data_IF_138595921529
#
_entry.id   IF_138595921529
#
_cell.length_a   1.000
_cell.length_b   1.000
_cell.length_c   1.000
_cell.angle_alpha   90.00
_cell.angle_beta   90.00
_cell.angle_gamma   90.00
#
_symmetry.space_group_name_H-M   'P 1'
#
loop_
_entity.id
_entity.type
_entity.pdbx_description
1 polymer ?
#
# COMPACT_ATOMS: atom_id res chain seq x y z
N UNK A 1 18.19 -13.50 24.76
CA UNK A 1 18.18 -11.45 24.62
C UNK A 1 16.46 -11.54 24.77
N UNK A 2 16.07 -10.66 25.65
CA UNK A 2 14.39 -10.48 25.79
C UNK A 2 14.32 -9.70 24.73
N UNK A 3 13.14 -9.86 24.23
CA UNK A 3 12.42 -8.57 23.21
C UNK A 3 12.10 -7.58 23.85
N UNK A 4 12.34 -6.46 23.73
CA UNK A 4 11.44 -4.81 24.34
C UNK A 4 10.01 -5.09 24.17
N UNK A 5 9.53 -4.58 25.74
CA UNK A 5 8.18 -4.76 25.54
C UNK A 5 7.29 -4.31 24.54
N UNK A 6 8.04 -3.26 24.11
CA UNK A 6 6.93 -2.72 22.38
C UNK A 6 6.88 -3.70 21.66
N UNK A 7 7.92 -4.67 21.51
CA UNK A 7 7.94 -5.65 20.17
C UNK A 7 7.15 -7.00 20.32
N UNK A 8 7.14 -7.01 21.57
CA UNK A 8 6.57 -8.34 22.05
C UNK A 8 4.85 -7.61 21.72
N UNK A 9 4.16 -6.62 22.27
CA UNK A 9 3.20 -5.94 22.06
C UNK A 9 2.57 -6.23 20.71
N UNK A 10 3.78 -5.27 19.96
CA UNK A 10 3.71 -5.42 18.22
C UNK A 10 3.17 -6.85 17.78
N UNK A 11 4.08 -8.09 18.33
CA UNK A 11 3.98 -9.01 18.00
C UNK A 11 2.43 -10.19 18.39
N UNK A 12 2.25 -9.60 19.51
CA UNK A 12 0.70 -10.36 20.27
C UNK A 12 -0.44 -9.60 19.41
N UNK A 13 -0.67 -8.08 19.39
CA UNK A 13 -1.40 -7.81 18.45
C UNK A 13 -1.47 -8.42 17.31
N UNK A 14 -0.04 -8.45 16.06
CA UNK A 14 -0.25 -9.00 15.16
C UNK A 14 -0.23 -10.46 15.04
N UNK A 15 -0.29 -11.79 15.77
CA UNK A 15 -0.76 -12.90 15.91
C UNK A 15 -2.41 -12.74 16.37
N UNK A 16 -2.42 -11.88 17.35
CA UNK A 16 -4.29 -11.67 17.92
C UNK A 16 -5.11 -11.52 16.14
N UNK A 17 -4.63 -10.33 15.55
CA UNK A 17 -5.11 -10.51 13.89
C UNK A 17 -4.43 -11.29 13.29
N UNK A 18 -3.40 -11.69 12.76
CA UNK A 18 -3.22 -13.19 12.31
C UNK A 18 -4.29 -14.08 12.16
N UNK A 19 -4.44 -14.45 13.66
CA UNK A 19 -5.75 -15.75 13.93
C UNK A 19 -6.83 -15.16 13.59
N UNK A 20 -7.23 -14.10 13.98
CA UNK A 20 -8.58 -13.82 13.87
C UNK A 20 -9.06 -13.62 12.37
N UNK A 21 -7.71 -12.98 11.45
CA UNK A 21 -7.82 -13.25 9.88
C UNK A 21 -8.31 -14.45 9.25
N UNK A 22 -7.50 -15.49 9.89
CA UNK A 22 -7.48 -16.88 9.59
C UNK A 22 -8.92 -17.68 9.97
N UNK A 23 -9.47 -16.83 10.94
CA UNK A 23 -11.11 -17.55 11.12
C UNK A 23 -12.09 -16.87 10.60
N UNK A 24 -12.29 -15.20 10.43
CA UNK A 24 -12.84 -14.42 9.96
C UNK A 24 -12.89 -14.15 8.22
N UNK A 25 -13.59 -14.79 7.26
CA UNK A 25 -13.55 -14.29 5.63
C UNK A 25 -13.45 -12.96 5.32
N UNK A 26 -11.99 -12.77 5.44
CA UNK A 26 -11.04 -12.00 4.90
C UNK A 26 -10.42 -11.53 4.02
N UNK A 27 -10.73 -10.23 3.66
CA UNK A 27 -10.47 -9.52 2.11
C UNK A 27 -10.47 -10.57 1.11
N UNK A 28 -11.47 -10.65 -0.12
CA UNK A 28 -11.02 -11.74 -1.09
C UNK A 28 -9.70 -11.61 -1.55
N UNK A 29 -9.81 -9.87 -2.06
CA UNK A 29 -8.52 -9.65 -2.79
C UNK A 29 -7.65 -8.06 -2.61
N UNK A 30 -6.70 -8.33 -2.68
CA UNK A 30 -5.57 -7.12 -2.43
C UNK A 30 -5.96 -6.24 -3.69
N UNK A 31 -6.29 -4.72 -3.55
CA UNK A 31 -5.41 -4.16 -4.67
C UNK A 31 -4.83 -2.97 -4.52
N UNK A 32 -4.01 -3.32 -5.55
CA UNK A 32 -2.81 -2.25 -5.78
C UNK A 32 -3.04 -1.08 -7.00
N UNK A 33 -2.80 -0.19 -6.69
CA UNK A 33 -2.68 0.91 -7.70
C UNK A 33 -1.27 1.47 -8.11
N UNK A 34 -0.67 0.71 -8.75
CA UNK A 34 0.43 0.73 -9.03
C UNK A 34 0.73 2.00 -10.11
N UNK A 35 1.63 2.74 -10.11
CA UNK A 35 2.38 3.83 -11.01
C UNK A 35 3.57 4.66 -10.48
N UNK A 36 3.17 5.99 -10.77
CA UNK A 36 4.34 7.16 -10.28
C UNK A 36 4.11 8.23 -9.55
N UNK A 37 5.07 9.11 -8.49
CA UNK A 37 4.42 9.60 -7.86
C UNK A 37 3.75 11.06 -8.89
N UNK A 38 3.06 11.87 -8.57
CA UNK A 38 2.14 12.82 -9.15
C UNK A 38 1.22 12.64 -10.21
N UNK A 39 1.11 11.44 -10.40
CA UNK A 39 -0.16 10.51 -11.24
C UNK A 39 -1.47 10.90 -11.10
N UNK A 40 -1.58 11.31 -9.94
CA UNK A 40 -3.17 11.52 -9.19
C UNK A 40 -3.50 10.25 -8.12
N UNK A 41 -3.02 9.34 -7.63
CA UNK A 41 -2.68 8.11 -7.21
C UNK A 41 -3.87 8.67 -5.93
N UNK A 42 -3.10 9.89 -4.87
CA UNK A 42 -3.93 9.71 -3.78
C UNK A 42 -5.20 10.23 -3.88
N UNK A 43 -5.75 10.60 -4.97
CA UNK A 43 -6.69 11.14 -4.96
C UNK A 43 -7.78 10.07 -5.30
N UNK A 44 -7.38 9.14 -6.13
CA UNK A 44 -7.62 8.08 -6.56
C UNK A 44 -7.82 6.84 -5.38
N UNK A 45 -7.11 6.93 -4.18
CA UNK A 45 -7.22 6.45 -2.96
C UNK A 45 -8.04 6.79 -2.04
N UNK A 46 -8.39 8.20 -2.24
CA UNK A 46 -9.74 8.93 -1.63
C UNK A 46 -10.68 8.59 -2.18
N UNK A 47 -11.02 8.76 -3.65
CA UNK A 47 -12.03 8.57 -3.86
C UNK A 47 -12.60 6.50 -3.56
N UNK A 48 -11.62 5.99 -3.60
CA UNK A 48 -11.94 4.37 -3.56
C UNK A 48 -12.18 4.22 -1.78
N UNK A 49 -11.76 5.12 -1.45
CA UNK A 49 -11.97 4.52 0.31
C UNK A 49 -13.43 5.01 -0.01
N UNK A 50 -14.44 6.17 -0.34
CA UNK A 50 -15.71 6.27 0.02
C UNK A 50 -16.25 4.80 0.39
N UNK A 51 -16.30 4.36 -0.87
CA UNK A 51 -16.63 2.79 -0.92
C UNK A 51 -16.25 2.02 0.45
N UNK A 52 -17.48 1.19 1.03
CA UNK A 52 -17.18 0.20 2.61
C UNK A 52 -16.81 -1.10 1.95
N UNK A 53 -16.41 -1.46 0.69
CA UNK A 53 -15.92 -2.73 0.61
C UNK A 53 -14.77 -2.57 0.47
N UNK A 54 -14.04 -1.43 0.34
CA UNK A 54 -12.57 -0.85 0.29
C UNK A 54 -11.94 -0.05 1.63
N UNK A 55 -10.42 -0.76 2.00
CA UNK A 55 -10.04 0.06 3.01
C UNK A 55 -8.41 -0.36 2.49
N UNK A 56 -8.26 1.07 2.76
CA UNK A 56 -6.62 1.78 2.25
C UNK A 56 -6.37 2.92 2.58
N UNK A 57 -5.29 3.17 3.09
CA UNK A 57 -4.62 4.85 3.53
C UNK A 57 -3.83 5.32 2.63
N UNK A 58 -2.76 5.11 1.93
CA UNK A 58 -2.02 5.39 1.10
C UNK A 58 -0.52 4.54 0.80
N UNK A 59 0.44 4.72 1.39
CA UNK A 59 1.67 4.12 0.81
C UNK A 59 1.98 2.69 1.66
N UNK A 60 1.87 1.85 2.09
CA UNK A 60 2.23 1.05 2.78
C UNK A 60 3.86 1.05 3.57
N UNK A 61 4.68 1.47 2.24
CA UNK A 61 6.03 1.02 2.14
C UNK A 61 6.12 -0.58 2.07
N UNK A 62 5.65 -1.39 2.13
CA UNK A 62 5.99 -2.87 1.88
C UNK A 62 6.59 -3.46 0.59
N UNK A 63 7.40 -4.51 1.08
CA UNK A 63 7.60 -5.19 -0.38
C UNK A 63 7.20 -6.49 -0.39
N UNK A 64 6.70 -6.75 -1.49
CA UNK A 64 5.65 -7.84 -1.77
C UNK A 64 6.74 -8.89 -2.60
N UNK A 65 7.00 -10.00 -1.99
CA UNK A 65 7.71 -11.19 -2.68
C UNK A 65 7.17 -12.20 -2.95
N UNK A 66 6.34 -12.23 -1.89
CA UNK A 66 5.36 -13.36 -1.94
C UNK A 66 3.49 -13.10 -1.88
N UNK A 67 2.95 -13.79 -2.03
CA UNK A 67 1.18 -13.62 -1.21
C UNK A 67 1.17 -13.92 0.18
N UNK A 68 2.07 -13.99 1.24
CA UNK A 68 2.29 -14.00 2.47
C UNK A 68 2.48 -12.45 3.04
N UNK A 69 3.12 -11.68 2.41
CA UNK A 69 3.61 -10.69 2.41
C UNK A 69 2.43 -9.76 2.48
N UNK A 70 0.98 -10.07 2.07
CA UNK A 70 0.14 -9.09 1.94
C UNK A 70 -0.41 -9.38 3.51
N UNK A 71 -0.41 -10.49 4.37
CA UNK A 71 -0.92 -10.43 5.69
C UNK A 71 -0.39 -9.20 6.74
N UNK A 72 0.84 -8.67 6.65
CA UNK A 72 1.45 -7.86 6.93
C UNK A 72 0.74 -6.25 6.32
N UNK A 73 0.11 -6.50 5.33
CA UNK A 73 -0.68 -4.75 4.48
C UNK A 73 -1.87 -4.78 5.82
N UNK A 74 -2.46 -6.34 5.14
CA UNK A 74 -3.60 -6.33 5.68
C UNK A 74 -3.51 -5.70 7.32
N UNK A 75 -2.57 -6.37 7.77
CA UNK A 75 -2.43 -5.72 9.57
C UNK A 75 -1.97 -4.37 9.52
N UNK A 76 -1.42 -3.81 8.80
CA UNK A 76 -0.97 -2.25 8.30
C UNK A 76 -2.24 -1.42 8.11
N UNK A 77 -3.14 -1.26 7.12
CA UNK A 77 -4.47 -1.05 6.96
C UNK A 77 -5.16 -1.26 8.23
N UNK A 78 -5.70 -2.44 8.65
CA UNK A 78 -6.67 -2.34 9.82
C UNK A 78 -6.14 -1.36 11.09
N UNK A 79 -4.76 -1.30 11.44
CA UNK A 79 -4.15 -0.80 12.42
C UNK A 79 -4.14 1.02 12.27
N UNK A 80 -3.84 0.71 11.13
CA UNK A 80 -3.34 2.49 11.09
C UNK A 80 -5.06 3.09 10.99
N UNK A 81 -5.87 2.64 9.98
CA UNK A 81 -7.44 2.92 10.03
C UNK A 81 -8.22 3.01 11.78
N UNK A 82 -7.92 1.83 12.10
CA UNK A 82 -8.68 1.78 13.68
C UNK A 82 -9.84 1.02 13.57
N UNK A 83 -10.39 0.48 12.05
CA UNK A 83 -11.39 0.39 11.56
C UNK A 83 -11.67 -1.11 11.18
N UNK A 84 -12.58 -2.22 11.41
CA UNK A 84 -12.56 -3.31 10.96
C UNK A 84 -13.49 -2.96 10.29
N UNK A 85 -14.42 -3.80 9.11
CA UNK A 85 -15.42 -3.73 8.31
C UNK A 85 -16.17 -5.31 7.99
N UNK A 86 -17.14 -5.50 7.83
CA UNK A 86 -18.18 -6.59 7.74
C UNK A 86 -17.62 -6.93 6.46
N UNK A 87 -18.14 -5.85 5.71
CA UNK A 87 -17.90 -5.84 4.02
C UNK A 87 -17.30 -5.68 3.00
N UNK A 88 -15.75 -5.68 3.65
CA UNK A 88 -14.69 -5.41 3.17
C UNK A 88 -14.62 -6.55 1.96
N UNK A 89 -13.68 -5.55 1.26
CA UNK A 89 -13.77 -7.38 -0.31
C UNK A 89 -12.61 -7.04 -0.75
N UNK A 90 -11.66 -5.47 -0.47
CA UNK A 90 -10.40 -4.85 -1.08
C UNK A 90 -10.05 -4.31 0.02
N UNK A 91 -8.25 -4.88 0.11
CA UNK A 91 -7.53 -3.95 1.01
C UNK A 91 -6.74 -3.46 0.28
N UNK A 92 -6.24 -1.97 0.24
CA UNK A 92 -5.82 -1.89 -1.60
C UNK A 92 -4.71 -0.61 -0.51
N UNK A 93 -3.60 -1.23 -1.29
CA UNK A 93 -2.38 -0.31 -1.25
C UNK A 93 -1.30 0.38 -2.67
N UNK A 94 -0.98 1.32 -2.41
CA UNK A 94 -0.62 2.68 -3.44
C UNK A 94 0.94 2.40 -3.36
N UNK A 95 1.29 1.53 -4.38
CA UNK A 95 2.49 1.16 -4.72
C UNK A 95 3.50 2.13 -5.92
N UNK A 96 3.93 2.94 -5.84
CA UNK A 96 4.81 4.32 -6.71
C UNK A 96 5.69 4.44 -7.10
N UNK A 97 6.94 2.58 -6.53
CA UNK A 97 8.35 2.63 -6.71
C UNK A 97 8.12 0.70 -7.13
N UNK A 98 8.89 0.81 -8.04
CA UNK A 98 8.64 -0.74 -8.37
C UNK A 98 9.84 -1.62 -7.57
N UNK A 99 10.72 -0.92 -6.71
CA UNK A 99 11.18 -1.46 -5.81
C UNK A 99 10.04 -2.21 -4.15
N UNK A 100 9.52 -2.06 -4.55
CA UNK A 100 8.01 -2.41 -3.92
C UNK A 100 7.52 -3.69 -4.15
N UNK A 101 7.00 -3.72 -5.57
CA UNK A 101 6.47 -5.36 -6.16
C UNK A 101 7.90 -6.03 -6.52
N UNK A 102 8.70 -6.62 -5.48
CA UNK A 102 9.71 -8.03 -5.78
C UNK A 102 9.26 -8.64 -6.82
N UNK A 103 8.28 -9.22 -6.96
CA UNK A 103 7.90 -10.81 -7.77
C UNK A 103 6.52 -9.94 -8.42
N UNK A 104 7.03 -9.95 -9.67
CA UNK A 104 5.93 -9.61 -10.47
C UNK A 104 4.90 -10.41 -11.03
N UNK A 105 5.05 -11.58 -10.64
CA UNK A 105 4.08 -12.64 -10.93
C UNK A 105 3.09 -12.80 -9.90
N UNK A 106 3.01 -12.09 -8.59
CA UNK A 106 2.42 -11.81 -8.07
C UNK A 106 1.03 -11.37 -8.73
N UNK A 107 0.92 -10.17 -9.89
CA UNK A 107 -0.18 -9.48 -10.42
C UNK A 107 -0.63 -10.31 -11.33
N UNK A 108 -0.20 -11.87 -11.60
CA UNK A 108 -1.32 -12.48 -12.11
C UNK A 108 -2.06 -13.73 -11.53
N UNK A 109 -2.17 -13.50 -10.08
CA UNK A 109 -3.29 -14.11 -8.85
C UNK A 109 -4.64 -13.70 -9.41
N UNK A 110 -5.48 -14.66 -9.12
CA UNK A 110 -6.70 -14.27 -9.27
C UNK A 110 -6.53 -13.41 -7.63
N UNK A 111 -6.20 -13.07 -6.54
CA UNK A 111 -6.37 -12.83 -5.34
C UNK A 111 -6.18 -10.92 -5.51
N UNK A 112 -4.98 -10.75 -6.64
CA UNK A 112 -4.54 -9.21 -6.93
C UNK A 112 -5.28 -8.51 -7.88
N UNK A 113 -6.08 -7.79 -7.54
CA UNK A 113 -6.22 -6.26 -8.80
C UNK A 113 -5.39 -5.33 -8.92
N UNK A 114 -4.86 -5.26 -9.83
CA UNK A 114 -4.30 -3.81 -10.11
C UNK A 114 -4.84 -3.11 -11.03
N UNK A 115 -4.88 -1.60 -10.37
CA UNK A 115 -4.77 -0.84 -11.17
C UNK A 115 -3.44 0.21 -11.62
N UNK A 116 -3.04 0.61 -13.13
CA UNK A 116 -2.16 1.12 -13.33
C UNK A 116 -2.54 2.26 -13.48
N UNK A 117 -2.04 3.74 -12.99
CA UNK A 117 -2.48 4.85 -12.49
C UNK A 117 -1.37 5.62 -13.57
N UNK A 118 -1.02 5.72 -15.04
CA UNK A 118 -0.29 7.12 -15.82
C UNK A 118 -0.57 8.22 -16.25
N UNK A 119 0.11 8.83 -16.20
CA UNK A 119 0.31 10.48 -16.84
C UNK A 119 1.41 10.87 -17.42
N UNK A 120 0.93 12.17 -18.69
CA UNK A 120 1.94 12.40 -19.09
C UNK A 120 3.21 13.02 -18.48
N UNK A 121 4.45 12.82 -18.69
CA UNK A 121 5.53 13.35 -18.43
C UNK A 121 5.39 14.95 -18.05
N UNK A 122 5.46 15.47 -19.69
CA UNK A 122 5.09 16.85 -19.13
C UNK A 122 4.67 17.94 -18.23
N UNK A 123 3.35 16.68 -17.72
CA UNK A 123 2.71 17.44 -16.43
C UNK A 123 3.59 16.74 -14.98
N UNK A 124 4.13 15.62 -15.20
CA UNK A 124 4.70 15.06 -14.03
C UNK A 124 5.67 15.57 -13.76
N UNK A 125 6.85 15.94 -14.61
CA UNK A 125 7.75 16.24 -13.97
C UNK A 125 8.24 17.67 -13.21
N UNK A 126 7.58 19.00 -13.97
CA UNK A 126 7.28 20.02 -13.18
C UNK A 126 7.27 19.94 -11.56
N UNK A 127 6.16 19.03 -11.59
CA UNK A 127 5.17 18.54 -10.26
C UNK A 127 6.34 17.86 -9.44
N UNK A 128 7.10 17.39 -9.78
CA UNK A 128 8.63 15.85 -9.29
C UNK A 128 9.49 17.28 -8.36
N UNK A 129 9.81 17.98 -9.44
CA UNK A 129 10.46 19.34 -9.29
C UNK A 129 10.62 20.00 -7.93
N UNK A 130 9.02 20.37 -7.90
CA UNK A 130 9.02 21.03 -7.12
C UNK A 130 8.63 20.40 -5.54
N UNK A 131 8.65 19.46 -5.76
CA UNK A 131 8.27 18.81 -3.84
C UNK A 131 9.81 18.50 -3.61
N UNK A 132 11.09 17.79 -4.50
CA UNK A 132 12.10 17.88 -4.03
C UNK A 132 13.32 18.76 -4.63
N UNK A 133 13.74 19.36 -4.13
CA UNK A 133 14.19 20.73 -4.37
C UNK A 133 15.81 19.74 -4.13
N UNK A 134 16.01 19.00 -3.24
CA UNK A 134 17.39 18.97 -2.82
C UNK A 134 18.31 17.91 -3.44
N UNK A 135 17.08 16.96 -4.35
CA UNK A 135 17.52 15.95 -4.95
C UNK A 135 18.68 16.25 -6.14
N UNK A 136 17.77 17.49 -6.32
CA UNK A 136 19.07 18.06 -7.92
C UNK A 136 20.15 18.81 -7.43
N UNK A 137 20.86 18.06 -6.82
CA UNK A 137 22.51 18.12 -7.19
C UNK A 137 22.63 18.92 -8.20
N UNK A 138 22.29 19.27 -8.95
CA UNK A 138 22.95 19.83 -10.83
C UNK A 138 22.07 21.10 -10.37
N UNK A 139 23.05 21.99 -10.02
CA UNK A 139 22.85 23.91 -10.60
C UNK A 139 22.20 23.77 -11.96
N UNK A 140 21.58 24.40 -12.02
CA UNK A 140 21.60 24.79 -13.32
C UNK A 140 21.90 26.35 -13.40
N UNK A 141 22.99 26.31 -14.37
CA UNK A 141 23.45 27.42 -14.71
C UNK A 141 22.66 27.44 -15.87
N UNK A 142 21.48 28.33 -15.80
CA UNK A 142 21.30 29.03 -17.00
C UNK A 142 21.46 30.67 -16.48
#
# INVERSE_FOLDING_TARGET
>A
MTKPIKQLAKTAIYNYYSFSFDKIQHPNKILLILGHMRAGSSLLTHILNTNPEISGFGESHLRYATGEDFKELIYQVHRTLNKWQPSEKYVLDKVLHDSYLIDENLLISNKICAIFLIREPKETLPSLIKINPHKNGMKSKL
#
